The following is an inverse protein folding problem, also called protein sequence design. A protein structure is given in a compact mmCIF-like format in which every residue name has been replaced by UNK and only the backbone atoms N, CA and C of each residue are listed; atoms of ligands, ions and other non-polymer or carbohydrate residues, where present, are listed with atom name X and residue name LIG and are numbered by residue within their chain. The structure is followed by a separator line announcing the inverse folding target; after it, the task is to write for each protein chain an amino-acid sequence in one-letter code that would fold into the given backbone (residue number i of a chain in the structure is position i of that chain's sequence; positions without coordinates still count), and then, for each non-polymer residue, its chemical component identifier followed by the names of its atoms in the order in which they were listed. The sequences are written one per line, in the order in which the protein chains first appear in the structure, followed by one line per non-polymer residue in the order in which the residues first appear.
data_IF_959939944310
#
_entry.id   IF_959939944310
#
_cell.length_a   1.000
_cell.length_b   1.000
_cell.length_c   1.000
_cell.angle_alpha   90.00
_cell.angle_beta   90.00
_cell.angle_gamma   90.00
#
_symmetry.space_group_name_H-M   'P 1'
#
loop_
_entity.id
_entity.type
_entity.pdbx_description
1 polymer ?
#
# COMPACT_ATOMS: atom_id res chain seq x y z
N UNK A 1 28.45 -31.29 -7.10
CA UNK A 1 27.89 -30.22 -5.96
C UNK A 1 28.90 -28.90 -5.87
N UNK A 2 29.47 -28.51 -7.58
CA UNK A 2 30.21 -27.71 -7.61
C UNK A 2 30.46 -26.46 -8.44
N UNK A 3 28.76 -27.11 -9.56
CA UNK A 3 28.75 -25.70 -10.34
C UNK A 3 27.57 -24.81 -10.02
N UNK A 4 26.88 -24.79 -8.81
CA UNK A 4 25.67 -24.06 -8.43
C UNK A 4 26.65 -22.83 -7.72
N UNK A 5 28.25 -23.03 -6.90
CA UNK A 5 28.37 -21.89 -6.15
C UNK A 5 29.28 -21.07 -7.07
N UNK A 6 29.75 -20.96 -8.01
CA UNK A 6 30.68 -20.39 -8.98
C UNK A 6 29.70 -19.87 -9.87
N UNK A 7 28.34 -19.83 -10.28
CA UNK A 7 27.31 -18.88 -11.31
C UNK A 7 26.90 -17.95 -10.20
N UNK A 8 27.03 -18.04 -8.68
CA UNK A 8 26.55 -17.04 -7.67
C UNK A 8 27.33 -15.90 -7.73
N UNK A 9 28.93 -16.74 -7.90
CA UNK A 9 29.82 -15.45 -7.46
C UNK A 9 30.67 -14.42 -8.73
N UNK A 10 30.13 -15.01 -9.71
CA UNK A 10 29.87 -14.20 -11.41
C UNK A 10 29.05 -13.10 -11.12
N UNK A 11 27.88 -13.15 -10.74
CA UNK A 11 26.52 -12.06 -10.32
C UNK A 11 27.27 -10.90 -9.41
N UNK A 12 27.87 -11.21 -8.36
CA UNK A 12 28.47 -10.12 -7.47
C UNK A 12 29.50 -9.66 -7.95
N UNK A 13 30.36 -9.97 -9.32
CA UNK A 13 31.64 -9.41 -9.50
C UNK A 13 31.01 -8.41 -10.65
N UNK A 14 29.95 -8.53 -10.96
CA UNK A 14 29.12 -7.84 -12.51
C UNK A 14 28.26 -6.41 -11.98
N UNK A 15 27.74 -6.18 -10.57
CA UNK A 15 27.54 -5.10 -9.90
C UNK A 15 28.56 -4.40 -9.28
N UNK A 16 29.86 -4.21 -9.31
CA UNK A 16 30.76 -3.41 -8.68
C UNK A 16 31.68 -2.50 -9.74
N UNK A 17 30.83 -2.50 -11.00
CA UNK A 17 31.89 -1.48 -11.94
C UNK A 17 30.50 -0.56 -12.69
N UNK A 18 29.83 0.09 -11.83
CA UNK A 18 29.00 0.78 -11.97
C UNK A 18 29.05 2.37 -10.82
N UNK A 19 30.09 2.61 -10.54
CA UNK A 19 30.59 3.47 -9.79
C UNK A 19 31.88 4.39 -10.21
N UNK A 20 31.65 5.16 -11.69
CA UNK A 20 33.17 5.74 -11.63
C UNK A 20 32.80 6.40 -12.92
N UNK A 21 33.09 7.63 -13.09
CA UNK A 21 33.14 8.76 -14.42
C UNK A 21 31.31 9.81 -13.76
N UNK A 22 30.94 10.81 -14.10
CA UNK A 22 32.70 11.54 -14.49
C UNK A 22 31.78 13.02 -13.47
N UNK A 23 33.33 13.49 -13.61
CA UNK A 23 33.24 15.24 -13.36
C UNK A 23 33.99 15.99 -14.29
N UNK A 24 33.43 17.20 -13.38
CA UNK A 24 34.34 18.91 -14.01
C UNK A 24 33.92 19.18 -15.67
N UNK A 25 33.38 20.59 -16.10
CA UNK A 25 33.63 21.86 -15.42
C UNK A 25 32.57 23.29 -15.87
N UNK A 26 32.52 23.84 -15.11
CA UNK A 26 32.68 25.48 -15.49
C UNK A 26 31.51 26.65 -15.73
N UNK A 27 30.95 27.32 -14.90
CA UNK A 27 30.84 28.74 -14.98
C UNK A 27 29.56 29.75 -15.45
N UNK A 28 28.53 30.62 -14.68
CA UNK A 28 27.72 31.08 -15.19
C UNK A 28 27.64 32.29 -15.74
N UNK A 29 25.79 32.75 -15.87
CA UNK A 29 25.74 34.19 -15.62
C UNK A 29 24.11 34.55 -14.99
N UNK A 30 24.62 36.05 -14.46
CA UNK A 30 23.60 36.65 -14.00
C UNK A 30 22.36 36.24 -13.84
N UNK A 31 21.04 36.67 -13.09
CA UNK A 31 20.30 38.03 -13.09
C UNK A 31 18.76 37.52 -12.78
N UNK A 32 18.02 38.64 -11.83
CA UNK A 32 16.90 38.49 -11.57
C UNK A 32 16.05 37.86 -10.17
N UNK A 33 16.49 38.27 -9.11
CA UNK A 33 15.62 37.46 -7.96
C UNK A 33 14.63 38.43 -8.05
N UNK A 34 13.52 37.90 -8.13
CA UNK A 34 11.75 38.33 -7.36
C UNK A 34 12.06 37.57 -6.28
N UNK A 35 11.74 38.86 -5.33
CA UNK A 35 11.35 37.72 -3.91
C UNK A 35 9.66 37.28 -3.97
N UNK A 36 9.91 36.09 -4.47
CA UNK A 36 8.37 35.62 -4.53
C UNK A 36 8.38 35.22 -3.20
N UNK A 37 7.15 35.81 -1.99
CA UNK A 37 7.10 35.64 -0.72
C UNK A 37 6.51 34.76 -0.20
N UNK A 38 7.36 33.65 -0.41
CA UNK A 38 7.16 32.07 0.23
C UNK A 38 6.68 31.79 1.68
N UNK A 39 5.78 32.69 1.90
CA UNK A 39 5.46 32.38 3.27
C UNK A 39 4.06 31.56 3.09
N UNK A 40 3.21 31.21 2.19
CA UNK A 40 1.96 31.05 2.32
C UNK A 40 2.03 29.09 2.16
N UNK A 41 3.19 28.54 1.32
CA UNK A 41 3.33 27.25 1.03
C UNK A 41 3.44 26.54 2.39
N UNK A 42 4.13 26.44 3.20
CA UNK A 42 4.60 26.21 4.31
C UNK A 42 3.80 26.38 5.56
N UNK A 43 2.93 26.92 5.68
CA UNK A 43 1.82 26.78 6.35
C UNK A 43 0.42 26.00 6.04
N UNK A 44 0.62 25.95 4.77
CA UNK A 44 -0.78 24.93 4.37
C UNK A 44 0.18 23.75 4.54
N UNK A 45 1.26 23.26 4.22
CA UNK A 45 1.62 22.03 4.46
C UNK A 45 2.18 21.29 6.02
N UNK A 46 1.82 22.25 6.85
CA UNK A 46 2.07 22.21 8.30
C UNK A 46 0.62 21.88 8.96
N UNK A 47 -0.20 22.61 8.76
CA UNK A 47 -1.25 22.55 8.98
C UNK A 47 -2.38 21.01 8.29
N UNK A 48 -2.20 20.83 6.99
CA UNK A 48 -2.69 19.43 6.54
C UNK A 48 -1.66 18.33 7.37
N UNK A 49 -0.41 18.49 7.84
CA UNK A 49 0.28 17.44 8.33
C UNK A 49 -0.52 17.28 10.02
N UNK A 50 -0.67 18.26 10.24
CA UNK A 50 -1.33 18.29 11.55
C UNK A 50 -2.86 17.47 11.62
N UNK A 51 -3.76 18.16 10.73
CA UNK A 51 -4.84 17.72 10.64
C UNK A 51 -4.95 15.90 10.25
N UNK A 52 -3.81 15.83 9.60
CA UNK A 52 -3.55 14.02 9.31
C UNK A 52 -3.42 13.50 10.83
N UNK A 53 -2.48 13.96 11.69
CA UNK A 53 -1.89 13.66 12.97
C UNK A 53 -3.18 13.61 13.93
N UNK A 54 -3.97 14.70 13.80
CA UNK A 54 -4.91 14.49 14.78
C UNK A 54 -6.06 13.73 14.35
N UNK A 55 -6.27 13.42 13.24
CA UNK A 55 -6.91 11.76 12.38
C UNK A 55 -6.64 10.56 12.75
N UNK A 56 -5.43 10.22 12.61
CA UNK A 56 -4.46 9.00 13.07
C UNK A 56 -4.56 8.89 14.48
N UNK A 57 -4.56 9.63 15.31
CA UNK A 57 -5.00 10.03 17.01
C UNK A 57 -6.27 9.58 17.16
N UNK A 58 -7.48 10.08 16.67
CA UNK A 58 -8.94 10.07 16.95
C UNK A 58 -9.00 8.85 16.47
N UNK A 59 -8.70 8.20 15.30
CA UNK A 59 -8.90 6.68 14.93
C UNK A 59 -8.12 5.62 16.02
N UNK A 60 -6.90 5.67 16.47
CA UNK A 60 -6.25 4.75 17.13
C UNK A 60 -6.95 4.89 19.06
N UNK A 61 -6.79 6.12 19.52
CA UNK A 61 -7.67 6.14 21.04
C UNK A 61 -9.67 5.78 20.66
N UNK A 62 -10.01 5.79 19.88
CA UNK A 62 -10.92 5.52 19.82
C UNK A 62 -11.63 4.40 20.09
N UNK A 63 -12.85 4.00 21.05
CA UNK A 63 -13.32 2.94 21.78
C UNK A 63 -14.12 1.64 21.22
N UNK A 64 -13.83 1.44 19.66
CA UNK A 64 -13.64 0.47 18.27
C UNK A 64 -13.65 -1.38 18.79
N UNK A 65 -14.38 -1.90 19.31
CA UNK A 65 -15.68 -2.10 18.50
C UNK A 65 -16.79 -1.31 19.55
N UNK A 66 -16.99 -1.11 21.01
CA UNK A 66 -17.99 -0.64 21.75
C UNK A 66 -18.58 0.19 21.29
N UNK A 67 -18.24 1.19 20.14
CA UNK A 67 -18.88 2.20 19.69
C UNK A 67 -18.29 2.73 18.34
N UNK A 68 -19.04 2.77 17.05
CA UNK A 68 -19.10 2.66 15.81
C UNK A 68 -18.25 3.75 15.40
N UNK A 69 -16.35 3.68 14.93
CA UNK A 69 -16.31 4.54 14.55
C UNK A 69 -16.34 5.96 13.16
N UNK A 70 -17.77 5.34 12.60
CA UNK A 70 -18.00 5.89 11.55
C UNK A 70 -18.97 7.51 12.20
N UNK A 71 -19.27 7.42 13.34
CA UNK A 71 -19.65 8.66 13.72
C UNK A 71 -18.73 9.45 14.04
N UNK A 72 -17.78 9.62 14.32
CA UNK A 72 -16.35 10.23 14.84
C UNK A 72 -15.33 10.68 13.79
N UNK A 73 -15.62 9.77 12.56
CA UNK A 73 -14.93 9.92 11.43
C UNK A 73 -15.25 11.37 11.07
N UNK A 74 -17.11 11.16 10.74
CA UNK A 74 -17.85 12.08 10.09
C UNK A 74 -17.54 14.05 11.12
N UNK A 75 -17.57 13.69 12.70
CA UNK A 75 -17.69 14.75 13.06
C UNK A 75 -16.17 15.58 13.08
N UNK A 76 -15.05 14.71 12.82
CA UNK A 76 -13.65 15.00 12.45
C UNK A 76 -13.22 15.47 10.86
N UNK A 77 -13.43 15.13 10.13
CA UNK A 77 -13.17 14.85 8.39
C UNK A 77 -14.57 15.29 7.75
N UNK A 78 -14.47 16.80 7.60
CA UNK A 78 -15.36 16.98 6.70
C UNK A 78 -15.10 16.44 5.34
N UNK A 79 -16.68 16.48 3.94
CA UNK A 79 -16.49 15.46 2.86
C UNK A 79 -15.25 16.55 1.99
N UNK A 80 -15.53 17.60 2.25
CA UNK A 80 -14.15 18.18 1.54
C UNK A 80 -12.82 18.05 1.51
N UNK A 81 -12.68 16.99 2.57
CA UNK A 81 -11.00 17.44 3.03
C UNK A 81 -10.49 15.59 3.12
N UNK A 82 -11.93 15.14 2.08
CA UNK A 82 -11.36 13.61 1.83
C UNK A 82 -10.51 13.76 0.03
N UNK A 83 -9.84 13.99 0.26
CA UNK A 83 -8.54 13.72 -1.02
C UNK A 83 -7.99 12.34 -1.39
N UNK A 84 -7.48 11.95 -2.18
CA UNK A 84 -6.85 10.60 -2.04
C UNK A 84 -5.16 10.28 -1.63
N UNK A 85 -4.46 11.95 -1.55
CA UNK A 85 -3.24 11.86 -1.52
C UNK A 85 -3.50 12.02 0.42
N UNK A 86 -4.66 12.71 1.26
CA UNK A 86 -4.93 13.02 2.29
C UNK A 86 -4.99 11.60 3.34
N UNK A 87 -6.13 10.44 2.49
CA UNK A 87 -6.20 9.22 2.80
C UNK A 87 -5.47 8.24 2.99
N UNK A 88 -4.67 8.18 1.77
CA UNK A 88 -3.27 7.62 1.61
C UNK A 88 -2.22 7.68 2.71
N UNK A 89 -2.12 9.03 2.96
CA UNK A 89 -1.21 9.69 4.12
C UNK A 89 -1.84 9.31 5.27
N UNK A 90 -3.32 9.39 6.06
CA UNK A 90 -3.41 8.48 7.43
C UNK A 90 -3.02 7.38 7.11
N UNK A 91 -3.45 6.17 6.23
CA UNK A 91 -3.20 4.77 6.43
C UNK A 91 -2.25 4.37 5.95
N UNK A 92 -0.71 5.36 5.47
CA UNK A 92 0.76 5.30 5.88
C UNK A 92 1.10 5.49 7.20
N UNK A 93 0.33 6.25 8.15
CA UNK A 93 0.86 6.75 9.10
C UNK A 93 -0.16 5.08 9.95
N UNK A 94 -1.26 4.89 10.15
CA UNK A 94 -1.57 3.46 10.69
C UNK A 94 -0.95 2.60 10.47
N UNK A 95 -0.34 2.73 9.10
CA UNK A 95 0.62 1.27 8.28
C UNK A 95 2.03 1.58 9.13
N UNK A 96 2.51 2.73 9.49
CA UNK A 96 3.83 2.37 10.32
C UNK A 96 3.49 2.65 12.07
N UNK A 97 2.63 2.76 12.25
CA UNK A 97 2.48 2.42 13.70
C UNK A 97 2.01 1.43 14.19
N UNK A 98 1.30 0.72 13.27
CA UNK A 98 1.07 -0.52 13.75
C UNK A 98 -0.22 -0.57 14.18
N UNK A 99 -1.36 0.40 13.93
CA UNK A 99 -2.23 0.21 14.31
C UNK A 99 -3.52 -0.69 14.08
N UNK A 100 -4.29 -1.08 14.92
CA UNK A 100 -5.42 -1.81 14.60
C UNK A 100 -6.26 -1.93 13.48
N UNK A 101 -6.16 -2.98 12.70
CA UNK A 101 -6.34 -3.81 11.46
C UNK A 101 -8.04 -3.05 11.29
N UNK A 102 -8.97 -3.10 12.09
CA UNK A 102 -10.53 -3.29 11.85
C UNK A 102 -10.73 -1.68 11.83
N UNK A 103 -9.94 -0.53 12.72
CA UNK A 103 -10.00 0.48 13.29
C UNK A 103 -9.37 1.12 10.92
N UNK A 104 -8.25 0.52 10.92
CA UNK A 104 -8.27 1.20 9.63
C UNK A 104 -8.85 0.95 8.16
N UNK A 105 -9.56 -0.43 8.60
CA UNK A 105 -10.70 -0.74 7.23
C UNK A 105 -11.95 0.35 7.85
N UNK A 106 -12.34 0.09 9.09
CA UNK A 106 -13.47 1.47 9.14
C UNK A 106 -12.65 3.22 8.44
N UNK A 107 -12.06 2.88 8.64
CA UNK A 107 -11.40 4.54 7.95
C UNK A 107 -11.78 4.15 6.62
N UNK A 108 -10.64 3.36 5.89
CA UNK A 108 -10.99 3.16 4.46
C UNK A 108 -12.02 3.41 4.18
N UNK A 109 -13.03 2.57 4.50
CA UNK A 109 -14.69 2.12 4.11
C UNK A 109 -15.35 3.68 4.07
N UNK A 110 -15.03 3.94 4.98
CA UNK A 110 -15.62 5.58 5.27
C UNK A 110 -15.05 6.48 4.08
N UNK A 111 -13.88 6.38 3.68
CA UNK A 111 -12.97 7.09 2.62
C UNK A 111 -13.90 6.66 1.17
N UNK A 112 -14.47 5.37 1.21
CA UNK A 112 -15.16 4.95 -0.17
C UNK A 112 -16.31 5.43 -0.58
N UNK A 113 -17.15 5.85 0.85
CA UNK A 113 -18.69 5.78 0.50
C UNK A 113 -18.77 7.86 -0.02
N UNK A 114 -17.19 8.45 0.02
CA UNK A 114 -17.68 10.09 -0.37
C UNK A 114 -17.36 10.05 -1.57
N UNK A 115 -17.74 10.65 -2.25
CA UNK A 115 -17.72 10.80 -4.01
C UNK A 115 -16.64 11.73 -4.10
N UNK A 116 -16.15 12.77 -3.75
CA UNK A 116 -15.14 13.50 -3.76
C UNK A 116 -13.93 12.40 -3.81
N UNK A 117 -13.62 11.42 -3.35
CA UNK A 117 -12.68 10.61 -2.99
C UNK A 117 -12.35 9.21 -4.65
N UNK A 118 -11.46 9.52 -4.97
CA UNK A 118 -10.99 8.26 -6.02
C UNK A 118 -10.41 7.33 -5.25
N UNK A 119 -10.47 6.07 -4.74
CA UNK A 119 -9.91 5.18 -4.23
C UNK A 119 -8.23 5.11 -4.93
N UNK A 120 -7.10 4.55 -4.48
CA UNK A 120 -6.13 4.49 -5.11
C UNK A 120 -5.46 3.07 -4.89
N UNK A 121 -4.19 2.32 -5.44
CA UNK A 121 -4.03 1.10 -5.16
C UNK A 121 -3.24 1.16 -3.90
N UNK A 122 -2.18 2.15 -3.07
CA UNK A 122 -1.70 2.60 -2.40
C UNK A 122 -2.48 2.56 -0.78
N UNK A 123 -3.57 3.81 -1.27
CA UNK A 123 -4.58 3.24 -0.21
C UNK A 123 -4.72 1.93 0.06
N UNK A 124 -5.62 1.24 -1.01
CA UNK A 124 -6.04 -0.17 -0.94
C UNK A 124 -4.77 -1.11 -0.47
N UNK A 125 -3.97 -1.10 -0.56
CA UNK A 125 -2.47 -2.43 -0.26
C UNK A 125 -2.35 -1.83 0.86
N UNK A 126 -2.05 -0.89 1.23
CA UNK A 126 -1.91 -0.41 2.60
C UNK A 126 -3.06 -0.81 3.81
N UNK A 127 -3.97 -0.69 3.32
CA UNK A 127 -5.38 -1.53 4.28
C UNK A 127 -5.45 -3.35 4.04
N UNK A 128 -4.97 -3.56 3.30
CA UNK A 128 -5.19 -5.17 3.17
C UNK A 128 -3.80 -5.22 4.03
N UNK A 129 -2.93 -4.73 3.72
CA UNK A 129 -1.44 -5.06 4.71
C UNK A 129 -1.68 -4.98 5.84
N UNK A 130 -2.16 -3.90 6.35
CA UNK A 130 -2.30 -3.61 8.15
C UNK A 130 -3.60 -5.05 8.87
N UNK A 131 -4.30 -5.10 7.49
CA UNK A 131 -5.27 -6.12 7.88
C UNK A 131 -5.06 -7.79 7.99
N UNK A 132 -3.75 -8.31 6.76
CA UNK A 132 -3.08 -9.14 6.73
C UNK A 132 -2.18 -9.71 7.99
N UNK A 133 -1.36 -8.24 8.42
CA UNK A 133 -0.60 -8.49 9.40
C UNK A 133 -1.18 -8.74 10.89
N UNK A 134 -2.06 -8.15 10.96
CA UNK A 134 -3.25 -8.37 12.58
C UNK A 134 -3.75 -9.69 11.90
N UNK A 135 -3.80 -10.55 11.08
CA UNK A 135 -4.16 -11.66 10.62
C UNK A 135 -6.07 -12.10 10.74
N UNK A 136 -6.70 -10.11 10.02
CA UNK A 136 -7.79 -10.34 9.78
C UNK A 136 -8.05 -10.34 8.59
N UNK A 137 -7.78 -12.12 8.14
CA UNK A 137 -8.59 -12.84 7.06
C UNK A 137 -9.43 -12.41 5.97
N UNK A 138 -10.56 -12.99 6.87
CA UNK A 138 -11.89 -12.71 6.59
C UNK A 138 -11.79 -11.45 6.00
N UNK A 139 -11.45 -10.81 6.90
CA UNK A 139 -12.06 -9.28 6.54
C UNK A 139 -11.11 -8.60 5.06
N UNK A 140 -9.76 -8.85 5.34
CA UNK A 140 -9.07 -8.63 4.04
C UNK A 140 -9.58 -9.57 2.73
N UNK A 141 -10.17 -10.34 3.07
CA UNK A 141 -11.28 -10.61 1.79
C UNK A 141 -12.73 -10.55 1.65
N UNK A 142 -13.03 -9.99 2.61
CA UNK A 142 -14.25 -8.69 1.95
C UNK A 142 -13.90 -7.62 1.47
N UNK A 143 -12.28 -7.48 1.77
CA UNK A 143 -11.80 -6.48 1.36
C UNK A 143 -11.56 -6.02 -0.41
N UNK A 144 -11.02 -7.27 -0.46
CA UNK A 144 -10.36 -7.52 -2.21
C UNK A 144 -12.04 -7.93 -2.97
N UNK A 145 -13.02 -8.58 -2.06
CA UNK A 145 -14.33 -8.96 -2.86
C UNK A 145 -15.01 -7.14 -2.90
N UNK A 146 -15.12 -6.89 -2.34
CA UNK A 146 -15.24 -5.45 -2.37
C UNK A 146 -15.03 -4.48 -3.54
N UNK A 147 -13.62 -4.26 -3.10
CA UNK A 147 -12.56 -3.52 -4.69
C UNK A 147 -12.70 -4.12 -5.89
N UNK A 148 -13.40 -5.99 -6.07
CA UNK A 148 -13.58 -6.14 -7.18
C UNK A 148 -14.87 -6.05 -7.61
N UNK A 149 -15.77 -5.55 -6.84
CA UNK A 149 -17.05 -4.95 -7.78
C UNK A 149 -17.02 -3.45 -8.06
N UNK A 150 -16.53 -2.94 -7.16
CA UNK A 150 -16.90 -1.35 -6.80
C UNK A 150 -15.50 -0.19 -7.78
N UNK A 151 -14.20 -1.34 -7.52
CA UNK A 151 -12.98 -0.38 -8.36
C UNK A 151 -11.48 -1.67 -8.90
N UNK A 152 -12.13 -2.73 -9.93
CA UNK A 152 -11.32 -3.97 -10.33
C UNK A 152 -10.19 -3.31 -10.63
N UNK A 153 -9.84 -2.41 -11.52
CA UNK A 153 -8.56 -1.62 -11.48
C UNK A 153 -7.31 -1.77 -10.41
N UNK A 154 -7.90 -1.73 -9.54
CA UNK A 154 -7.15 -1.46 -7.80
C UNK A 154 -6.36 -2.57 -7.32
N UNK A 155 -7.11 -3.65 -8.20
CA UNK A 155 -6.34 -5.07 -7.43
C UNK A 155 -5.42 -5.12 -8.37
N UNK A 156 -4.20 -5.51 -8.12
CA UNK A 156 -2.64 -5.70 -8.63
C UNK A 156 -2.26 -7.39 -7.91
N UNK A 157 -1.15 -7.49 -8.97
CA UNK A 157 -0.38 -8.97 -8.33
C UNK A 157 -0.05 -8.26 -7.14
N UNK A 158 0.17 -6.97 -6.49
CA UNK A 158 0.77 -6.59 -5.45
C UNK A 158 -0.16 -6.88 -3.77
N UNK A 159 -1.36 -6.75 -4.13
CA UNK A 159 -2.49 -6.60 -3.96
C UNK A 159 -2.31 -8.47 -3.41
N UNK A 160 -2.45 -9.17 -4.53
CA UNK A 160 -2.58 -10.78 -4.70
C UNK A 160 -1.53 -11.10 -3.36
N UNK A 161 -0.12 -10.67 -3.63
CA UNK A 161 1.41 -10.86 -2.83
C UNK A 161 0.85 -10.58 -1.39
N UNK A 162 0.31 -9.64 -1.15
CA UNK A 162 -0.15 -9.16 0.57
C UNK A 162 -0.99 -10.74 1.04
N UNK A 163 -1.63 -10.83 0.40
CA UNK A 163 -2.30 -11.61 0.82
C UNK A 163 -1.98 -12.86 1.41
N UNK A 164 -1.53 -13.58 0.04
CA UNK A 164 -1.29 -15.17 -0.21
C UNK A 164 -0.17 -15.03 0.40
N UNK A 165 1.21 -14.38 0.80
CA UNK A 165 2.45 -14.07 1.57
C UNK A 165 1.76 -14.63 2.79
N UNK A 166 0.93 -13.64 3.42
CA UNK A 166 0.59 -13.74 4.48
C UNK A 166 -0.39 -15.34 5.29
N UNK A 167 -1.15 -15.45 4.17
CA UNK A 167 -1.63 -16.72 4.64
C UNK A 167 -1.03 -18.16 4.19
N UNK A 168 0.03 -18.47 3.48
CA UNK A 168 1.01 -18.90 3.71
C UNK A 168 1.65 -19.03 5.17
N UNK A 169 2.15 -18.15 5.53
CA UNK A 169 2.82 -17.45 6.36
C UNK A 169 2.00 -18.33 7.87
N UNK A 170 0.92 -18.49 7.81
CA UNK A 170 -0.15 -18.52 9.31
C UNK A 170 -1.16 -19.93 9.21
N UNK A 171 -1.63 -20.01 7.76
CA UNK A 171 -2.65 -20.83 7.99
C UNK A 171 -2.09 -21.84 7.79
N UNK A 172 -3.20 -23.05 7.17
CA UNK A 172 -2.57 -24.51 6.93
C UNK A 172 -2.45 -24.44 5.04
N UNK A 173 -1.87 -25.64 4.94
CA UNK A 173 -1.14 -25.65 3.36
C UNK A 173 -2.53 -25.86 2.16
N UNK A 174 -3.81 -26.55 3.40
CA UNK A 174 -4.75 -26.56 2.36
C UNK A 174 -5.49 -25.65 2.07
N UNK A 175 -5.74 -23.97 3.50
CA UNK A 175 -6.21 -23.23 3.22
C UNK A 175 -5.44 -22.49 2.44
N UNK A 176 -4.08 -22.57 2.16
CA UNK A 176 -3.08 -21.68 0.91
C UNK A 176 -3.67 -22.37 -0.30
N UNK A 177 -3.78 -23.36 -0.60
CA UNK A 177 -4.59 -23.80 -1.96
C UNK A 177 -5.52 -23.22 -1.80
N UNK A 178 -6.78 -23.35 -1.46
CA UNK A 178 -7.86 -22.54 -1.31
C UNK A 178 -7.97 -21.05 -1.37
N UNK A 179 -6.98 -20.43 -0.83
CA UNK A 179 -6.47 -19.24 -1.10
C UNK A 179 -5.95 -18.80 -2.92
N UNK A 180 -5.25 -19.33 -3.35
CA UNK A 180 -4.95 -19.43 -4.37
C UNK A 180 -5.65 -19.59 -5.61
N UNK A 181 -6.57 -20.93 -5.31
CA UNK A 181 -7.87 -20.89 -5.92
C UNK A 181 -8.65 -19.44 -5.96
N UNK A 182 -9.14 -19.05 -4.70
CA UNK A 182 -9.95 -17.76 -4.73
C UNK A 182 -9.44 -16.95 -5.10
N UNK A 183 -7.88 -16.55 -5.49
CA UNK A 183 -7.44 -15.62 -5.68
C UNK A 183 -7.76 -15.35 -7.68
N UNK A 184 -7.38 -16.75 -7.94
CA UNK A 184 -7.85 -17.31 -9.39
C UNK A 184 -9.24 -16.95 -9.79
N UNK A 185 -10.12 -17.57 -9.76
CA UNK A 185 -11.66 -17.89 -9.32
C UNK A 185 -12.57 -17.07 -9.39
N UNK A 186 -12.01 -16.24 -8.16
CA UNK A 186 -13.22 -15.35 -7.30
C UNK A 186 -12.66 -13.81 -7.54
N UNK A 187 -11.78 -13.56 -7.43
CA UNK A 187 -10.68 -12.07 -7.11
C UNK A 187 -10.39 -11.67 -8.62
N UNK A 188 -9.57 -12.67 -9.46
CA UNK A 188 -9.11 -12.33 -10.46
C UNK A 188 -9.56 -12.25 -11.61
N UNK A 189 -10.39 -12.78 -11.78
CA UNK A 189 -11.40 -13.72 -12.84
C UNK A 189 -11.26 -13.12 -14.08
N UNK A 190 -10.66 -13.65 -15.20
CA UNK A 190 -10.89 -12.97 -16.79
C UNK A 190 -9.40 -12.25 -16.86
N UNK A 191 -8.73 -12.20 -15.88
CA UNK A 191 -7.10 -11.55 -15.81
C UNK A 191 -6.75 -12.52 -16.48
N UNK A 192 -5.65 -12.86 -17.50
CA UNK A 192 -4.96 -13.51 -18.03
C UNK A 192 -3.28 -12.99 -17.39
N UNK A 193 -2.86 -14.12 -16.43
CA UNK A 193 -1.58 -13.56 -15.78
C UNK A 193 -0.57 -13.89 -16.95
N UNK A 194 0.08 -13.74 -17.49
CA UNK A 194 1.36 -13.41 -18.88
C UNK A 194 1.75 -14.94 -18.18
N UNK A 195 1.82 -15.58 -19.05
CA UNK A 195 2.33 -17.24 -18.77
C UNK A 195 3.60 -17.47 -19.76
N UNK A 196 4.80 -17.26 -19.15
CA UNK A 196 5.86 -17.71 -20.00
C UNK A 196 5.50 -18.99 -20.57
N UNK A 197 5.16 -19.31 -21.85
CA UNK A 197 5.71 -20.70 -22.49
C UNK A 197 6.17 -21.97 -21.34
N UNK A 198 5.12 -22.13 -20.55
CA UNK A 198 4.89 -23.51 -19.28
C UNK A 198 3.67 -23.59 -18.29
N UNK A 199 3.52 -22.68 -18.77
CA UNK A 199 1.45 -23.14 -17.72
C UNK A 199 2.01 -22.94 -16.31
N UNK A 200 2.89 -22.01 -15.68
CA UNK A 200 3.44 -21.87 -14.55
C UNK A 200 2.87 -20.33 -14.03
N UNK A 201 2.14 -20.18 -13.33
CA UNK A 201 2.02 -19.18 -12.66
C UNK A 201 3.08 -18.61 -12.01
N UNK A 202 4.11 -17.47 -12.23
CA UNK A 202 5.33 -17.28 -11.78
C UNK A 202 4.34 -16.22 -10.70
N UNK A 203 4.53 -17.02 -9.14
CA UNK A 203 4.34 -15.63 -8.05
C UNK A 203 5.89 -15.07 -8.30
N UNK A 204 6.04 -13.50 -8.31
CA UNK A 204 6.88 -12.73 -8.56
C UNK A 204 8.20 -13.20 -7.32
N UNK A 205 8.99 -13.28 -8.31
CA UNK A 205 10.07 -13.56 -7.12
C UNK A 205 10.95 -12.34 -5.94
N UNK A 206 10.06 -11.07 -6.94
CA UNK A 206 9.92 -9.86 -5.81
C UNK A 206 8.94 -10.03 -4.65
N UNK A 207 7.94 -10.82 -5.11
CA UNK A 207 6.71 -10.71 -4.63
C UNK A 207 7.07 -11.12 -2.74
N UNK A 208 7.85 -11.51 -2.25
CA UNK A 208 8.27 -12.37 -1.43
C UNK A 208 9.98 -11.70 -0.84
N UNK A 209 10.50 -10.87 -1.94
CA UNK A 209 11.61 -10.13 -1.18
C UNK A 209 11.91 -8.50 -0.84
N UNK A 210 10.56 -8.16 -0.68
CA UNK A 210 10.53 -6.79 -0.16
C UNK A 210 9.50 -6.59 1.01
N UNK A 211 10.94 -7.56 1.88
CA UNK A 211 10.25 -7.18 3.62
C UNK A 211 11.93 -7.76 4.09
N UNK A 212 12.23 -6.98 5.19
CA UNK A 212 13.33 -7.35 6.07
C UNK A 212 12.71 -8.83 6.59
#
# INVERSE_FOLDING_TARGET
MSSILEEGMLLWLRLKRFNQLTQIPHKPPSSFSVPVRSFSRSHQSSETKNKIERIVRVINDHPFPDQPLQTTLLQNIPPSALSTIFVESVLGRLFAAHSNGLKALEFFKFSLDHSQFSPSSDAFEKTLHILTRMRYFDRAWWLMERIRSTHPSLLTLKSMSIMLSKISKFQSYESTLEAFEKMENDIFVGRKFETDEGGTIRVPKDAFSIFP
#
